data_IF_161571209025
#
_entry.id   IF_161571209025
#
_cell.length_a   1.000
_cell.length_b   1.000
_cell.length_c   1.000
_cell.angle_alpha   90.00
_cell.angle_beta   90.00
_cell.angle_gamma   90.00
#
_symmetry.space_group_name_H-M   'P 1'
#
loop_
_entity.id
_entity.type
_entity.pdbx_description
1 polymer ?
#
# COMPACT_ATOMS: atom_id res chain seq x y z
N UNK A 1 25.16 11.46 21.99
CA UNK A 1 24.91 11.51 20.53
C UNK A 1 23.81 10.98 20.42
N UNK A 2 22.68 11.45 19.93
CA UNK A 2 21.20 11.49 19.32
C UNK A 2 21.59 10.27 17.94
N UNK A 3 20.64 9.36 17.91
CA UNK A 3 20.56 8.60 16.92
C UNK A 3 19.81 9.55 16.05
N UNK A 4 20.26 9.74 14.65
CA UNK A 4 19.46 10.68 14.00
C UNK A 4 18.21 9.59 13.22
N UNK A 5 17.25 10.49 13.18
CA UNK A 5 15.37 9.78 13.59
C UNK A 5 15.49 9.90 12.07
N UNK A 6 16.11 8.31 11.09
CA UNK A 6 15.51 8.45 9.67
C UNK A 6 14.17 7.79 9.51
N UNK A 7 13.20 9.35 8.73
CA UNK A 7 11.68 8.98 8.49
C UNK A 7 11.85 7.88 7.69
N UNK A 8 12.57 6.69 7.80
CA UNK A 8 12.45 5.68 6.69
C UNK A 8 10.77 4.64 6.79
N UNK A 9 10.40 4.75 6.30
CA UNK A 9 9.38 3.99 5.93
C UNK A 9 9.44 2.64 5.18
N UNK A 10 9.30 1.31 5.62
CA UNK A 10 9.21 -0.08 4.86
C UNK A 10 7.66 0.20 4.40
N UNK A 11 7.76 -0.19 2.84
CA UNK A 11 6.20 -0.79 1.89
C UNK A 11 6.83 -2.17 1.73
N UNK A 12 5.54 -2.80 1.93
CA UNK A 12 5.78 -4.45 1.31
C UNK A 12 4.32 -5.04 1.12
N UNK A 13 4.51 -6.14 0.17
CA UNK A 13 3.22 -6.56 0.07
C UNK A 13 2.94 -7.79 1.28
N UNK A 14 1.99 -8.41 1.03
CA UNK A 14 1.77 -9.73 2.77
C UNK A 14 0.79 -10.52 2.00
N UNK A 15 1.29 -12.23 1.60
CA UNK A 15 0.35 -12.98 1.17
C UNK A 15 0.47 -14.02 2.41
N UNK A 16 -0.46 -14.78 2.28
CA UNK A 16 -0.39 -16.01 3.03
C UNK A 16 0.75 -16.67 3.17
N UNK A 17 1.47 -16.94 2.52
CA UNK A 17 3.02 -17.50 2.37
C UNK A 17 3.66 -17.14 2.77
N UNK A 18 3.89 -15.64 3.18
CA UNK A 18 4.91 -14.41 3.77
C UNK A 18 4.95 -13.04 2.84
N UNK A 19 5.41 -12.59 3.53
CA UNK A 19 6.22 -10.64 2.75
C UNK A 19 6.94 -10.85 1.56
N UNK A 20 6.31 -9.85 0.71
CA UNK A 20 6.61 -10.07 -0.74
C UNK A 20 6.92 -8.51 -1.40
N UNK A 21 7.91 -8.28 -2.07
CA UNK A 21 7.63 -6.78 -2.43
C UNK A 21 8.21 -5.70 -1.48
N UNK A 22 9.00 -6.07 -0.35
CA UNK A 22 10.13 -5.34 0.58
C UNK A 22 10.39 -4.07 -0.08
N UNK A 23 10.61 -2.69 0.31
CA UNK A 23 11.14 -2.01 -0.49
C UNK A 23 11.09 -0.86 1.17
N UNK A 24 12.56 -0.25 1.39
CA UNK A 24 12.62 1.13 2.28
C UNK A 24 12.57 2.15 1.50
N UNK A 25 11.49 3.35 1.94
CA UNK A 25 11.53 4.44 1.49
C UNK A 25 12.23 5.43 2.42
N UNK A 26 12.96 6.20 2.01
CA UNK A 26 13.75 7.55 2.51
C UNK A 26 12.47 8.65 2.69
N UNK A 27 12.05 8.62 4.09
CA UNK A 27 11.44 9.95 3.78
C UNK A 27 9.60 9.61 3.77
N UNK A 28 8.86 10.64 3.79
CA UNK A 28 7.10 10.50 4.22
C UNK A 28 6.86 9.87 2.95
N UNK A 29 6.27 8.62 2.49
CA UNK A 29 5.28 8.52 1.60
C UNK A 29 4.26 9.00 0.56
N UNK A 30 5.13 9.67 -0.33
CA UNK A 30 4.03 10.57 -0.91
C UNK A 30 3.36 9.43 -2.29
N UNK A 31 2.39 10.09 -3.17
CA UNK A 31 1.72 9.52 -3.62
C UNK A 31 2.79 9.00 -5.39
N UNK A 32 4.01 9.53 -5.62
CA UNK A 32 5.35 9.52 -6.73
C UNK A 32 5.89 8.06 -6.11
N UNK A 33 6.43 8.34 -4.40
CA UNK A 33 6.93 7.31 -4.37
C UNK A 33 6.40 5.99 -4.21
N UNK A 34 4.53 6.02 -3.95
CA UNK A 34 4.32 4.97 -3.81
C UNK A 34 3.41 4.58 -5.41
N UNK A 35 4.25 5.10 -6.07
CA UNK A 35 3.09 4.59 -7.70
C UNK A 35 4.79 4.42 -8.07
N UNK A 36 6.23 4.76 -7.89
CA UNK A 36 7.33 4.25 -8.22
C UNK A 36 7.28 2.63 -7.69
N UNK A 37 7.19 2.67 -6.29
CA UNK A 37 7.35 1.04 -5.72
C UNK A 37 5.61 0.28 -6.15
N UNK A 38 4.82 0.70 -6.58
CA UNK A 38 3.96 -0.51 -7.38
C UNK A 38 4.53 -0.46 -8.45
N UNK A 39 4.95 0.20 -9.38
CA UNK A 39 5.68 -0.42 -10.92
C UNK A 39 6.75 -1.11 -10.70
N UNK A 40 7.97 -0.71 -10.08
CA UNK A 40 9.30 -1.00 -9.79
C UNK A 40 9.49 -2.37 -9.30
N UNK A 41 8.48 -2.69 -8.14
CA UNK A 41 8.30 -3.61 -6.68
C UNK A 41 7.68 -4.55 -7.04
N UNK A 42 6.54 -4.00 -7.04
CA UNK A 42 4.72 -4.55 -6.81
C UNK A 42 4.40 -5.51 -7.82
N UNK A 43 4.69 -4.55 -8.78
CA UNK A 43 3.64 -5.22 -10.35
C UNK A 43 4.57 -6.52 -10.46
N UNK A 44 5.98 -6.36 -10.87
CA UNK A 44 6.66 -7.34 -11.49
C UNK A 44 6.72 -8.69 -10.16
N UNK A 45 6.16 -8.65 -8.65
CA UNK A 45 6.16 -9.69 -7.78
C UNK A 45 4.39 -10.36 -7.79
N UNK A 46 3.49 -9.70 -8.39
CA UNK A 46 2.26 -10.54 -9.22
C UNK A 46 2.44 -11.35 -10.28
N UNK A 47 1.35 -12.14 -9.65
CA UNK A 47 0.92 -13.26 -10.43
C UNK A 47 -0.72 -13.04 -11.31
N UNK A 48 -1.06 -13.68 -12.41
CA UNK A 48 -2.11 -13.29 -13.24
C UNK A 48 -3.34 -13.84 -12.45
N UNK A 49 -4.09 -13.51 -11.70
CA UNK A 49 -5.25 -14.18 -10.43
C UNK A 49 -5.50 -13.62 -9.40
N UNK A 50 -4.19 -12.55 -9.24
CA UNK A 50 -4.06 -12.34 -7.57
C UNK A 50 -4.60 -11.28 -7.21
N UNK A 51 -5.04 -11.08 -5.84
CA UNK A 51 -6.20 -9.66 -5.54
C UNK A 51 -5.21 -8.87 -4.83
N UNK A 52 -4.96 -7.54 -5.28
CA UNK A 52 -3.88 -6.67 -4.47
C UNK A 52 -5.09 -6.19 -3.62
N UNK A 53 -5.19 -5.86 -2.25
CA UNK A 53 -5.37 -5.41 -1.17
C UNK A 53 -4.52 -3.95 -0.64
N UNK A 54 -4.67 -2.78 -1.23
CA UNK A 54 -4.11 -1.56 -0.52
C UNK A 54 -5.36 -0.84 -0.03
N UNK A 55 -4.06 0.49 0.86
CA UNK A 55 -4.93 0.96 1.94
C UNK A 55 -5.90 2.03 1.32
N UNK A 56 -6.70 2.76 1.79
CA UNK A 56 -7.54 3.42 1.16
C UNK A 56 -7.28 4.58 1.32
N UNK A 57 -5.94 4.93 1.75
CA UNK A 57 -4.84 6.73 1.20
C UNK A 57 -5.56 7.30 0.04
N UNK A 58 -5.59 8.75 0.14
CA UNK A 58 -5.30 9.29 -1.28
C UNK A 58 -4.80 9.30 -1.75
N UNK A 59 -3.11 9.12 -0.70
CA UNK A 59 -1.91 8.88 -1.81
C UNK A 59 -1.65 7.84 -2.91
N UNK A 60 -2.41 6.90 -2.30
CA UNK A 60 -2.76 5.53 -2.78
C UNK A 60 -3.33 5.09 -3.98
N UNK A 61 -4.67 6.12 -3.94
CA UNK A 61 -5.72 6.30 -5.48
C UNK A 61 -5.51 7.02 -5.98
N UNK A 62 -3.96 6.70 -7.12
CA UNK A 62 -3.65 6.88 -8.38
C UNK A 62 -4.58 6.08 -9.67
N UNK A 63 -5.02 6.83 -10.36
CA UNK A 63 -5.31 5.88 -11.49
C UNK A 63 -4.24 5.04 -12.48
N UNK A 64 -3.44 5.19 -12.23
CA UNK A 64 -2.03 4.63 -12.83
C UNK A 64 -1.72 3.21 -12.10
N UNK A 65 -1.82 2.80 -10.64
CA UNK A 65 -1.62 2.16 -9.51
C UNK A 65 -2.32 1.37 -9.94
N UNK A 66 -3.95 1.29 -10.66
CA UNK A 66 -4.41 0.25 -10.64
C UNK A 66 -4.87 0.15 -12.11
N UNK A 67 -3.85 0.79 -12.90
CA UNK A 67 -3.38 0.40 -14.81
C UNK A 67 -2.42 -0.84 -14.42
N UNK A 68 -1.36 -0.65 -13.33
CA UNK A 68 -0.01 -0.90 -13.06
C UNK A 68 -0.30 -2.75 -12.95
N UNK A 69 -1.77 -2.62 -12.09
CA UNK A 69 -1.70 -3.90 -11.29
C UNK A 69 -2.64 -4.90 -12.41
N UNK A 70 -3.66 -3.77 -12.96
CA UNK A 70 -4.69 -5.00 -14.06
C UNK A 70 -3.65 -5.15 -15.10
N UNK A 71 -2.92 -4.79 -15.63
CA UNK A 71 -1.57 -5.06 -16.50
C UNK A 71 -0.65 -6.10 -16.30
N UNK A 72 -0.45 -6.33 -14.94
CA UNK A 72 0.23 -7.97 -14.67
C UNK A 72 -0.92 -8.74 -14.18
N UNK A 73 -2.19 -8.71 -14.92
CA UNK A 73 -3.02 -10.11 -15.04
C UNK A 73 -3.86 -9.66 -13.17
N UNK A 74 -3.47 -8.83 -12.64
CA UNK A 74 -4.18 -8.57 -11.29
C UNK A 74 -5.51 -8.06 -11.04
N UNK A 75 -6.02 -8.43 -10.00
CA UNK A 75 -7.23 -7.16 -9.96
C UNK A 75 -7.00 -6.51 -8.65
N UNK A 76 -7.46 -5.24 -8.57
CA UNK A 76 -7.39 -4.67 -6.91
C UNK A 76 -9.46 -4.06 -6.68
N UNK A 77 -9.75 -4.90 -5.77
CA UNK A 77 -11.32 -4.41 -5.35
C UNK A 77 -11.16 -3.03 -5.23
N UNK A 78 -12.79 -2.18 -4.96
CA UNK A 78 -12.97 -1.42 -4.48
C UNK A 78 -13.29 -1.53 -3.45
N UNK A 79 -12.55 -0.87 -2.18
CA UNK A 79 -12.08 -0.41 -0.58
C UNK A 79 -12.77 0.30 -0.13
N UNK A 80 -13.97 0.60 0.51
CA UNK A 80 -15.20 0.86 1.38
C UNK A 80 -13.57 2.64 1.87
N UNK A 81 -13.93 3.45 1.57
CA UNK A 81 -13.09 4.72 2.47
C UNK A 81 -12.84 4.64 3.77
N UNK A 82 -11.71 4.92 3.94
CA UNK A 82 -10.90 4.31 5.57
C UNK A 82 -12.44 5.38 6.08
N UNK A 83 -12.92 5.04 7.21
CA UNK A 83 -13.47 5.98 8.34
C UNK A 83 -12.37 6.51 9.25
N UNK A 84 -11.93 7.61 9.22
CA UNK A 84 -11.41 7.72 10.43
C UNK A 84 -12.18 7.36 11.86
N UNK A 85 -11.61 6.34 12.47
CA UNK A 85 -12.83 6.36 13.70
C UNK A 85 -12.09 7.12 14.66
N UNK A 86 -12.63 8.40 14.59
CA UNK A 86 -13.08 8.98 15.98
C UNK A 86 -13.73 8.01 16.89
N UNK A 87 -12.73 7.28 17.98
CA UNK A 87 -13.68 7.17 19.42
C UNK A 87 -14.56 5.87 18.62
N UNK A 88 -13.72 4.41 19.57
CA UNK A 88 -14.57 3.57 19.59
C UNK A 88 -16.21 4.42 20.86
N UNK A 89 -17.42 4.34 19.94
CA UNK A 89 -18.39 5.06 21.42
C UNK A 89 -18.79 4.02 22.55
N UNK A 90 -18.40 3.79 23.60
CA UNK A 90 -19.05 3.18 24.78
C UNK A 90 -20.20 2.45 24.41
N UNK A 91 -20.18 0.97 24.65
CA UNK A 91 -21.58 0.41 24.44
C UNK A 91 -22.51 1.58 25.22
N UNK A 92 -23.57 1.63 24.34
CA UNK A 92 -24.76 2.04 25.10
C UNK A 92 -25.28 1.21 26.19
N UNK A 93 -25.37 1.42 27.59
CA UNK A 93 -25.89 0.87 28.68
C UNK A 93 -27.64 0.55 28.27
#
# INVERSE_FOLDING_TARGET
MAVPQNDDHLVAGLRVTGMVAPMVLEGPINGNLFEAYVNKVLAPDLKPGDVVIIDNLSSHKRVTVRTLIEAAGACRPTTRPQSHRKGLRPPRR
#
